data_IF_704428555134
#
_entry.id   IF_704428555134
#
_cell.length_a   1.000
_cell.length_b   1.000
_cell.length_c   1.000
_cell.angle_alpha   90.00
_cell.angle_beta   90.00
_cell.angle_gamma   90.00
#
_symmetry.space_group_name_H-M   'P 1'
#
loop_
_entity.id
_entity.type
_entity.pdbx_description
1 polymer ?
#
# COMPACT_ATOMS: atom_id res chain seq x y z
N UNK A 1 0.73 4.82 1.41
CA UNK A 1 -0.23 4.33 2.52
C UNK A 1 -1.89 4.58 2.14
N UNK A 2 -1.79 5.09 0.27
CA UNK A 2 -2.58 5.36 -0.26
C UNK A 2 -3.91 4.36 -0.39
N UNK A 3 -3.69 2.76 -0.70
CA UNK A 3 -4.91 2.38 -0.10
C UNK A 3 -5.63 2.75 1.43
N UNK A 4 -5.44 3.23 2.06
CA UNK A 4 -6.38 3.68 3.62
C UNK A 4 -6.93 4.94 2.92
N UNK A 5 -6.51 5.82 2.11
CA UNK A 5 -6.84 6.90 2.13
C UNK A 5 -8.22 6.61 1.19
N UNK A 6 -7.81 5.77 -0.13
CA UNK A 6 -8.98 5.24 -0.96
C UNK A 6 -9.99 4.34 -0.10
N UNK A 7 -9.76 4.08 1.11
CA UNK A 7 -10.90 3.19 1.82
C UNK A 7 -10.36 1.91 2.21
N UNK A 8 -8.97 1.43 1.97
CA UNK A 8 -9.42 -0.01 2.35
C UNK A 8 -9.18 -0.48 4.13
N UNK A 9 -9.51 -1.54 4.60
CA UNK A 9 -9.70 -1.68 5.66
C UNK A 9 -8.84 -2.25 6.24
N UNK A 10 -7.56 -2.43 5.37
CA UNK A 10 -6.54 -2.92 6.31
C UNK A 10 -5.56 -3.19 5.42
N UNK A 11 -4.98 -2.55 5.65
CA UNK A 11 -3.29 -2.53 4.69
C UNK A 11 -2.10 -3.71 5.63
N UNK A 12 -1.84 -4.35 4.52
CA UNK A 12 -0.05 -4.84 5.02
C UNK A 12 0.90 -4.03 4.47
N UNK A 13 1.87 -3.70 5.27
CA UNK A 13 3.12 -3.82 4.79
C UNK A 13 3.91 -4.46 5.05
N UNK A 14 5.27 -4.29 4.76
CA UNK A 14 6.40 -4.97 4.21
C UNK A 14 6.27 -6.65 3.61
N UNK A 15 4.92 -6.90 3.17
CA UNK A 15 4.94 -8.55 2.99
C UNK A 15 5.85 -8.80 1.91
N UNK A 16 6.28 -8.12 0.88
CA UNK A 16 7.12 -8.38 -0.28
C UNK A 16 8.84 -7.95 -0.16
N UNK A 17 8.95 -6.99 0.81
CA UNK A 17 10.21 -6.79 1.66
C UNK A 17 10.46 -7.43 2.76
N UNK A 18 9.38 -8.81 3.71
CA UNK A 18 9.90 -9.14 4.74
C UNK A 18 11.31 -9.35 4.51
N UNK A 19 11.87 -9.84 6.08
CA UNK A 19 13.47 -10.78 5.82
C UNK A 19 14.16 -9.52 6.95
N UNK A 20 15.66 -10.37 6.62
CA UNK A 20 16.58 -9.77 7.07
C UNK A 20 17.52 -9.14 5.98
N UNK A 21 17.81 -7.51 6.26
CA UNK A 21 18.46 -6.23 5.04
C UNK A 21 19.53 -6.03 6.01
N UNK A 22 20.57 -6.25 5.36
CA UNK A 22 22.13 -5.53 5.79
C UNK A 22 21.71 -4.39 5.14
N UNK A 23 22.49 -3.44 6.36
CA UNK A 23 22.15 -1.60 6.13
C UNK A 23 23.75 -1.76 4.94
N UNK A 24 23.59 -1.03 3.76
CA UNK A 24 24.65 -0.41 3.34
C UNK A 24 25.64 0.50 4.21
N UNK A 25 26.84 0.28 4.33
CA UNK A 25 27.91 1.04 5.05
C UNK A 25 27.86 0.81 6.24
N UNK A 26 27.04 -0.15 6.53
CA UNK A 26 27.32 -0.95 8.40
C UNK A 26 27.07 -2.47 8.45
N UNK A 27 27.82 -2.89 9.49
CA UNK A 27 27.81 -4.53 9.72
C UNK A 27 26.42 -4.96 10.28
N UNK A 28 25.53 -4.30 10.26
CA UNK A 28 24.22 -4.93 11.33
C UNK A 28 23.31 -5.01 10.33
N UNK A 29 22.01 -5.67 10.63
CA UNK A 29 21.25 -5.87 10.14
C UNK A 29 19.71 -5.47 10.77
N UNK A 30 18.97 -5.13 10.09
CA UNK A 30 17.22 -5.58 10.31
C UNK A 30 16.50 -6.11 10.38
N UNK A 31 15.79 -6.52 10.77
CA UNK A 31 14.61 -7.38 10.39
C UNK A 31 13.80 -6.74 10.45
N UNK A 32 13.38 -7.31 8.88
CA UNK A 32 11.46 -6.13 9.42
C UNK A 32 10.80 -6.83 8.51
N UNK A 33 9.47 -7.27 9.51
CA UNK A 33 8.77 -8.24 9.95
C UNK A 33 7.52 -6.91 9.16
N UNK A 34 6.15 -8.33 8.85
CA UNK A 34 4.89 -8.13 8.21
C UNK A 34 4.51 -6.81 9.46
N UNK A 35 3.84 -6.12 8.83
CA UNK A 35 2.69 -5.19 9.37
C UNK A 35 1.41 -4.96 9.11
N UNK A 36 0.66 -5.01 10.24
CA UNK A 36 -0.77 -4.78 9.46
C UNK A 36 -1.69 -3.30 10.09
N UNK A 37 -2.22 -2.72 9.27
CA UNK A 37 -2.86 -1.31 10.25
C UNK A 37 -4.22 -1.95 9.40
N UNK A 38 -4.97 -1.27 10.90
CA UNK A 38 -6.67 -1.17 10.63
C UNK A 38 -7.19 -0.14 10.48
N UNK A 39 -7.66 0.56 9.56
CA UNK A 39 -8.34 1.74 9.45
C UNK A 39 -8.67 2.16 10.62
N UNK A 40 -10.45 1.50 10.64
CA UNK A 40 -11.09 2.42 11.89
C UNK A 40 -10.01 2.64 12.75
N UNK A 41 -9.32 1.27 13.50
CA UNK A 41 -8.92 1.81 14.42
C UNK A 41 -7.37 2.62 14.46
N UNK A 42 -6.75 3.28 13.80
CA UNK A 42 -6.30 3.91 13.08
C UNK A 42 -6.97 5.35 13.11
N UNK A 43 -7.87 5.36 12.43
CA UNK A 43 -8.59 6.82 12.03
C UNK A 43 -9.32 6.97 13.68
N UNK A 44 -9.69 6.02 14.69
CA UNK A 44 -10.12 5.97 16.38
C UNK A 44 -9.13 6.32 17.05
N UNK A 45 -8.07 6.21 17.16
CA UNK A 45 -6.62 6.48 17.43
C UNK A 45 -6.49 7.95 17.32
N UNK A 46 -6.40 8.50 16.67
CA UNK A 46 -6.36 9.82 15.79
C UNK A 46 -7.48 10.45 15.81
N UNK A 47 -8.48 10.34 16.40
CA UNK A 47 -9.77 10.98 16.64
C UNK A 47 -10.06 12.02 15.18
N UNK A 48 -10.09 11.15 14.18
CA UNK A 48 -9.88 11.95 12.60
C UNK A 48 -10.81 10.63 11.79
N UNK A 49 -11.67 11.66 10.35
CA UNK A 49 -12.44 11.01 9.83
C UNK A 49 -11.22 10.75 8.48
N UNK A 50 -11.83 9.61 7.67
CA UNK A 50 -11.15 9.77 6.53
C UNK A 50 -10.83 10.74 5.65
N UNK A 51 -11.85 11.53 5.04
CA UNK A 51 -11.56 12.87 4.96
C UNK A 51 -10.96 13.73 5.42
N UNK A 52 -10.70 13.81 6.94
CA UNK A 52 -9.62 14.74 7.23
C UNK A 52 -8.37 14.10 7.04
N UNK A 53 -8.30 13.00 7.23
CA UNK A 53 -6.57 12.07 6.98
C UNK A 53 -6.39 12.00 5.31
N UNK A 54 -7.58 12.23 4.36
CA UNK A 54 -6.90 12.45 2.84
C UNK A 54 -6.45 14.02 2.98
N UNK A 55 -7.39 14.47 3.55
CA UNK A 55 -6.42 16.61 3.37
C UNK A 55 -5.79 16.34 4.11
N UNK A 56 -5.06 16.05 5.47
CA UNK A 56 -3.65 15.55 5.54
C UNK A 56 -2.87 15.21 5.04
N UNK A 57 -3.00 14.04 4.03
CA UNK A 57 -2.38 13.60 3.22
C UNK A 57 -2.20 14.82 1.94
N UNK A 58 -3.12 15.40 1.70
CA UNK A 58 -2.67 16.66 0.49
C UNK A 58 -1.89 17.32 1.07
N UNK A 59 -1.63 17.66 1.94
CA UNK A 59 -1.10 18.61 2.88
C UNK A 59 0.92 18.11 3.12
N UNK A 60 0.75 16.96 3.02
CA UNK A 60 1.93 16.28 3.38
C UNK A 60 2.00 16.29 1.35
N UNK A 61 1.45 15.62 0.51
CA UNK A 61 2.62 15.43 -0.97
C UNK A 61 1.37 14.31 -1.13
N UNK A 62 0.80 14.18 -2.15
CA UNK A 62 0.39 12.66 -2.69
C UNK A 62 1.11 12.95 -4.20
N UNK A 63 0.74 11.58 -4.54
CA UNK A 63 1.32 10.88 -6.20
C UNK A 63 0.51 12.26 -7.53
N UNK A 64 -0.30 12.99 -6.82
CA UNK A 64 -1.07 13.75 -7.55
C UNK A 64 -0.65 15.41 -7.10
N UNK A 65 -0.23 15.46 -5.98
CA UNK A 65 0.63 16.64 -5.99
C UNK A 65 1.90 16.38 -5.04
N UNK A 66 3.06 16.06 -5.58
CA UNK A 66 3.88 15.38 -5.07
C UNK A 66 5.12 16.11 -4.34
N UNK A 67 4.76 17.75 -4.39
CA UNK A 67 5.24 18.79 -3.48
C UNK A 67 5.01 19.00 -2.39
N UNK A 68 3.31 18.53 -2.50
CA UNK A 68 2.34 18.83 -1.06
C UNK A 68 2.08 20.86 -0.83
N UNK A 69 2.25 21.42 0.67
CA UNK A 69 2.82 22.47 1.07
C UNK A 69 4.02 22.81 1.58
N UNK A 70 4.77 23.84 1.07
CA UNK A 70 5.60 23.70 1.58
C UNK A 70 6.14 24.35 3.24
N UNK A 71 6.83 23.57 4.09
CA UNK A 71 7.08 23.30 5.36
C UNK A 71 6.19 22.49 6.12
N UNK A 72 5.47 21.75 5.48
CA UNK A 72 4.07 21.09 6.15
C UNK A 72 4.65 19.88 6.12
N UNK A 73 5.61 18.91 6.78
CA UNK A 73 5.24 17.79 7.03
C UNK A 73 4.24 16.80 7.67
N UNK A 74 4.30 15.73 8.49
CA UNK A 74 3.31 14.95 8.42
C UNK A 74 3.15 15.21 9.63
N UNK A 75 3.80 16.06 11.24
CA UNK A 75 3.33 16.06 12.28
C UNK A 75 2.46 17.44 12.22
N UNK A 76 3.17 18.39 11.15
CA UNK A 76 2.04 19.55 10.89
C UNK A 76 0.86 19.39 10.59
N UNK A 77 0.82 18.70 9.68
CA UNK A 77 -0.60 18.48 8.33
C UNK A 77 -1.49 17.75 9.55
N UNK A 78 -1.08 16.71 10.56
CA UNK A 78 -2.14 16.38 11.43
C UNK A 78 -2.54 17.53 12.44
N UNK A 79 -1.68 18.39 12.67
CA UNK A 79 -2.15 19.35 13.94
C UNK A 79 -2.83 20.55 12.94
N UNK A 80 -2.83 20.74 11.83
CA UNK A 80 -3.41 21.95 11.34
C UNK A 80 -4.70 21.54 10.83
N UNK A 81 -5.01 19.96 10.61
CA UNK A 81 -6.51 19.51 10.19
C UNK A 81 -6.85 18.93 11.56
N UNK A 82 -6.61 18.82 12.62
CA UNK A 82 -7.11 18.63 13.74
C UNK A 82 -8.03 19.55 14.33
N UNK A 83 -7.01 21.15 13.95
CA UNK A 83 -7.52 22.37 14.65
C UNK A 83 -8.51 22.98 13.38
N UNK A 84 -8.58 23.06 12.16
CA UNK A 84 -9.54 23.20 11.16
C UNK A 84 -10.22 22.54 10.54
N UNK A 85 -10.32 21.38 10.56
CA UNK A 85 -10.85 19.99 9.68
C UNK A 85 -10.63 19.97 8.33
N UNK A 86 -10.65 21.06 7.62
CA UNK A 86 -10.62 21.35 6.01
C UNK A 86 -9.69 22.02 5.60
N UNK A 87 -8.98 21.60 4.61
CA UNK A 87 -8.23 22.83 4.09
C UNK A 87 -8.23 23.86 3.74
N UNK A 88 -9.79 23.93 3.63
CA UNK A 88 -10.03 25.19 3.31
C UNK A 88 -10.21 26.34 4.16
N UNK A 89 -10.38 25.62 5.66
CA UNK A 89 -10.34 26.41 6.87
C UNK A 89 -9.15 27.23 7.57
N UNK A 90 -8.27 26.39 6.68
CA UNK A 90 -6.61 26.59 6.93
C UNK A 90 -5.98 27.86 6.31
N UNK A 91 -5.92 29.15 7.31
CA UNK A 91 -5.30 30.31 6.68
C UNK A 91 -3.98 30.43 6.16
N UNK A 92 -3.17 29.53 6.62
CA UNK A 92 -1.77 29.70 6.64
C UNK A 92 -1.60 29.14 5.16
N UNK A 93 -1.94 28.28 4.34
CA UNK A 93 -2.09 27.49 3.31
C UNK A 93 -3.04 28.30 1.84
N UNK A 94 -3.52 29.48 2.17
CA UNK A 94 -5.21 29.68 1.04
C UNK A 94 -4.14 29.94 -0.24
N UNK A 95 -3.05 30.56 -0.17
CA UNK A 95 -2.64 31.25 -1.39
C UNK A 95 -1.67 29.88 -2.17
N UNK A 96 -1.48 28.41 -1.24
CA UNK A 96 -0.69 27.23 -2.23
C UNK A 96 -1.99 26.78 -2.41
N UNK A 97 -3.16 26.59 -2.20
CA UNK A 97 -4.31 25.76 -2.31
C UNK A 97 -5.01 26.31 -3.31
N UNK A 98 -4.80 27.59 -3.46
CA UNK A 98 -5.68 28.29 -4.99
C UNK A 98 -4.73 27.87 -6.27
N UNK A 99 -3.32 27.17 -6.10
CA UNK A 99 -2.38 27.05 -7.50
C UNK A 99 -2.79 25.45 -7.71
N UNK A 100 -3.58 24.63 -6.91
CA UNK A 100 -3.35 23.27 -6.97
C UNK A 100 -5.13 22.73 -7.05
N UNK A 101 -5.47 21.95 -8.03
CA UNK A 101 -6.87 21.42 -8.01
C UNK A 101 -7.29 20.09 -7.04
N UNK A 102 -6.89 21.06 -5.72
CA UNK A 102 -7.20 20.04 -4.54
C UNK A 102 -8.91 19.09 -4.22
N UNK A 103 -9.93 19.74 -4.91
CA UNK A 103 -11.33 19.24 -4.99
C UNK A 103 -10.99 17.94 -5.44
N UNK A 104 -10.67 17.82 -6.47
CA UNK A 104 -10.00 16.43 -7.22
C UNK A 104 -9.59 15.88 -6.95
N UNK A 105 -8.00 15.86 -6.51
CA UNK A 105 -7.27 14.96 -5.23
C UNK A 105 -7.83 14.47 -4.58
N UNK A 106 -8.67 15.25 -3.66
CA UNK A 106 -9.94 14.37 -2.45
C UNK A 106 -10.54 14.05 -3.39
N UNK A 107 -11.53 14.13 -4.33
CA UNK A 107 -12.44 13.26 -4.73
C UNK A 107 -11.89 11.91 -5.17
N UNK A 108 -10.75 11.83 -5.58
CA UNK A 108 -9.83 10.77 -6.22
C UNK A 108 -9.58 9.52 -5.17
N UNK A 109 -9.51 10.51 -4.14
CA UNK A 109 -9.79 9.47 -2.78
C UNK A 109 -10.79 9.19 -2.02
N UNK A 110 -11.65 9.79 -1.77
CA UNK A 110 -13.04 9.89 -1.40
C UNK A 110 -14.11 8.50 -2.44
N UNK A 111 -13.85 9.05 -3.76
CA UNK A 111 -14.45 8.12 -4.58
C UNK A 111 -13.79 7.24 -6.17
N UNK A 112 -12.93 7.04 -5.41
CA UNK A 112 -11.68 5.81 -6.44
C UNK A 112 -12.57 5.28 -7.56
N UNK A 113 -12.27 5.77 -8.70
CA UNK A 113 -12.78 4.85 -9.89
C UNK A 113 -11.79 3.18 -9.82
N UNK A 114 -12.86 2.34 -9.36
CA UNK A 114 -12.85 0.99 -8.67
C UNK A 114 -13.71 -0.20 -9.78
N UNK A 115 -13.06 -1.00 -10.27
CA UNK A 115 -13.62 -2.25 -11.46
C UNK A 115 -14.59 -2.78 -10.03
N UNK A 116 -15.71 -3.15 -10.45
CA UNK A 116 -16.88 -4.43 -10.01
C UNK A 116 -16.54 -5.93 -10.25
N UNK A 117 -16.13 -6.19 -9.50
CA UNK A 117 -15.36 -7.49 -9.15
C UNK A 117 -16.03 -8.71 -8.38
N UNK A 118 -16.34 -9.68 -8.92
CA UNK A 118 -17.74 -10.33 -8.10
C UNK A 118 -16.82 -11.48 -7.34
N UNK A 119 -15.57 -12.02 -8.27
CA UNK A 119 -15.04 -13.02 -7.53
C UNK A 119 -13.73 -13.37 -8.06
N UNK A 120 -12.72 -13.27 -7.17
CA UNK A 120 -11.16 -13.56 -7.62
C UNK A 120 -10.58 -15.13 -7.82
N UNK A 121 -11.07 -15.77 -8.90
CA UNK A 121 -10.71 -16.91 -9.24
C UNK A 121 -9.18 -17.17 -9.62
N UNK A 122 -8.54 -18.12 -9.01
CA UNK A 122 -7.19 -18.74 -9.21
C UNK A 122 -7.35 -19.83 -10.04
N UNK A 123 -6.67 -20.06 -10.84
CA UNK A 123 -6.85 -20.56 -12.34
C UNK A 123 -5.52 -21.87 -11.82
N UNK A 124 -5.82 -23.23 -12.42
CA UNK A 124 -4.71 -23.57 -12.77
C UNK A 124 -3.24 -23.03 -13.59
N UNK A 125 -2.00 -23.86 -12.78
CA UNK A 125 -0.67 -22.89 -13.54
C UNK A 125 -0.70 -23.85 -14.53
N UNK A 126 -0.50 -23.15 -15.89
CA UNK A 126 0.55 -23.39 -16.90
C UNK A 126 2.08 -23.40 -16.22
N UNK A 127 2.71 -24.44 -16.09
CA UNK A 127 3.77 -25.08 -15.66
C UNK A 127 5.02 -24.50 -17.11
N UNK A 128 4.46 -25.56 -17.91
CA UNK A 128 5.51 -25.65 -19.31
C UNK A 128 5.23 -23.90 -19.71
N UNK A 129 4.41 -23.35 -20.13
CA UNK A 129 4.61 -22.07 -20.41
C UNK A 129 5.01 -20.87 -19.57
N UNK A 130 5.25 -21.21 -18.38
CA UNK A 130 6.06 -20.52 -16.95
C UNK A 130 7.08 -20.73 -17.50
N UNK A 131 7.81 -21.93 -17.39
CA UNK A 131 9.68 -22.46 -17.80
C UNK A 131 9.86 -22.02 -19.10
N UNK A 132 9.14 -22.31 -20.16
CA UNK A 132 9.33 -21.83 -21.24
C UNK A 132 9.61 -20.28 -21.53
N UNK A 133 8.76 -19.45 -21.06
CA UNK A 133 8.80 -17.59 -20.94
C UNK A 133 10.15 -17.22 -20.38
N UNK A 134 10.07 -17.71 -18.79
CA UNK A 134 11.53 -17.36 -17.60
C UNK A 134 12.71 -18.32 -18.38
N UNK A 135 13.31 -19.29 -19.24
CA UNK A 135 14.33 -19.52 -19.08
C UNK A 135 14.53 -19.34 -20.68
N UNK A 136 13.68 -19.76 -21.68
CA UNK A 136 14.18 -19.47 -22.82
C UNK A 136 13.76 -17.45 -22.88
N UNK A 137 12.75 -17.10 -22.73
CA UNK A 137 12.63 -15.59 -23.34
C UNK A 137 13.60 -14.90 -22.42
N UNK A 138 13.57 -14.97 -20.98
CA UNK A 138 14.00 -14.13 -19.98
C UNK A 138 15.05 -14.47 -19.36
N UNK A 139 16.21 -15.78 -20.12
CA UNK A 139 17.44 -16.33 -19.35
C UNK A 139 17.31 -16.69 -18.41
N UNK A 140 16.50 -16.66 -17.27
CA UNK A 140 17.13 -17.29 -16.33
C UNK A 140 17.00 -18.66 -16.57
N UNK A 141 17.96 -18.90 -14.75
CA UNK A 141 18.34 -20.22 -14.31
C UNK A 141 16.92 -21.82 -14.25
N UNK A 142 17.36 -22.41 -15.82
CA UNK A 142 16.58 -23.32 -15.51
C UNK A 142 16.20 -24.30 -13.93
N UNK A 143 17.05 -24.72 -13.47
CA UNK A 143 17.21 -25.32 -12.30
C UNK A 143 16.35 -24.53 -11.15
N UNK A 144 16.58 -23.43 -10.75
CA UNK A 144 16.41 -22.47 -10.01
C UNK A 144 14.55 -21.90 -10.72
N UNK A 145 13.91 -22.21 -11.57
CA UNK A 145 12.47 -22.29 -11.55
C UNK A 145 12.18 -23.15 -11.92
N UNK A 146 12.65 -24.38 -12.55
CA UNK A 146 12.06 -25.73 -11.53
C UNK A 146 12.18 -26.04 -10.39
N UNK A 147 13.23 -25.93 -9.34
CA UNK A 147 12.89 -26.02 -8.30
C UNK A 147 12.17 -25.10 -7.49
N UNK A 148 11.71 -23.73 -7.96
CA UNK A 148 10.69 -22.86 -7.58
C UNK A 148 8.90 -23.54 -8.08
N UNK A 149 9.17 -23.79 -8.92
CA UNK A 149 8.04 -24.60 -9.64
C UNK A 149 7.11 -25.88 -8.83
N UNK A 150 8.25 -26.40 -8.53
CA UNK A 150 7.73 -27.90 -7.69
C UNK A 150 7.55 -27.37 -6.03
N UNK A 151 7.98 -26.45 -5.95
CA UNK A 151 7.74 -25.72 -4.52
C UNK A 151 6.15 -25.10 -4.72
N UNK A 152 5.78 -24.25 -5.67
CA UNK A 152 5.08 -23.47 -5.91
C UNK A 152 3.40 -25.29 -6.03
N UNK A 153 3.79 -26.04 -6.69
CA UNK A 153 3.00 -27.36 -6.60
C UNK A 153 2.78 -27.60 -5.41
N UNK A 154 3.32 -28.13 -4.72
CA UNK A 154 3.13 -28.57 -3.35
C UNK A 154 2.59 -28.01 -2.20
N UNK A 155 2.69 -26.42 -2.88
CA UNK A 155 1.87 -25.22 -1.90
C UNK A 155 0.49 -25.39 -2.13
N UNK A 156 0.57 -25.67 -3.32
CA UNK A 156 -1.00 -25.65 -3.88
C UNK A 156 -1.71 -27.14 -3.53
N UNK A 157 -0.97 -27.98 -3.89
CA UNK A 157 -1.66 -29.44 -2.70
C UNK A 157 -1.77 -29.25 -1.73
N UNK A 158 -0.93 -28.44 -1.21
CA UNK A 158 -1.67 -28.64 0.94
C UNK A 158 -2.75 -27.24 1.13
N UNK A 159 -3.04 -26.76 0.68
CA UNK A 159 -3.85 -25.62 0.34
C UNK A 159 -5.49 -26.32 -0.27
N UNK A 160 -5.28 -26.76 -0.83
CA UNK A 160 -6.40 -27.95 -1.24
C UNK A 160 -6.96 -29.16 -0.04
N UNK A 161 -6.11 -28.98 0.91
CA UNK A 161 -6.52 -30.76 1.95
C UNK A 161 -6.82 -30.14 3.60
N UNK A 162 -6.30 -28.51 4.16
CA UNK A 162 -7.01 -28.84 5.20
C UNK A 162 -7.98 -27.34 5.98
N UNK A 163 -8.67 -27.64 6.34
CA UNK A 163 -9.46 -26.49 7.22
C UNK A 163 -8.57 -26.34 8.66
N UNK A 164 -8.06 -27.34 9.43
CA UNK A 164 -7.43 -26.99 10.30
C UNK A 164 -5.79 -25.96 10.22
N UNK A 165 -5.41 -26.04 9.35
CA UNK A 165 -3.91 -25.08 9.17
C UNK A 165 -4.38 -23.44 9.48
N UNK A 166 -5.50 -22.89 10.45
CA UNK A 166 -6.11 -21.91 10.73
C UNK A 166 -6.04 -21.84 12.19
N UNK A 167 -6.00 -22.68 12.81
CA UNK A 167 -6.24 -22.71 14.27
C UNK A 167 -5.24 -23.04 14.99
#
# INVERSE_FOLDING_TARGET
YDSILCGAKKLVRNFTSSGRRKIPNRNTYIDVLPEIIETQKTLDSLKMTREELIDAGILIGTDFNPNGFERIGPKTAMKLIKQHKRLEDIPQIQEQLGKIEYEKIRQIFLNPDVADVDEIIFKEVDYDGVLNYLVKERSFSEDRVQSTLNRLRKALERKSQNLDQWF
#
